data_IF_870679693301
#
_entry.id   IF_870679693301
#
_cell.length_a   1.000
_cell.length_b   1.000
_cell.length_c   1.000
_cell.angle_alpha   90.00
_cell.angle_beta   90.00
_cell.angle_gamma   90.00
#
_symmetry.space_group_name_H-M   'P 1'
#
loop_
_entity.id
_entity.type
_entity.pdbx_description
1 polymer ?
#
# COMPACT_ATOMS: atom_id res chain seq x y z
N UNK A 1 4.68 -13.78 0.48
CA UNK A 1 5.48 -13.13 0.96
C UNK A 1 5.55 -12.95 2.17
N UNK A 2 6.45 -13.40 3.31
CA UNK A 2 6.18 -13.32 4.32
C UNK A 2 6.78 -11.90 5.28
N UNK A 3 6.85 -11.50 6.45
CA UNK A 3 7.28 -10.57 6.34
C UNK A 3 9.80 -10.17 6.57
N UNK A 4 9.94 -12.04 6.78
CA UNK A 4 11.36 -11.67 6.18
C UNK A 4 11.58 -11.62 4.62
N UNK A 5 10.20 -11.83 3.71
CA UNK A 5 11.00 -12.06 2.39
C UNK A 5 10.77 -10.58 2.05
N UNK A 6 10.14 -9.54 2.45
CA UNK A 6 9.40 -8.12 2.44
C UNK A 6 10.58 -7.36 3.15
N UNK A 7 11.12 -7.76 4.45
CA UNK A 7 12.75 -7.20 4.79
C UNK A 7 14.24 -7.19 3.37
N UNK A 8 13.82 -8.51 3.00
CA UNK A 8 14.79 -9.01 1.68
C UNK A 8 14.38 -7.80 0.83
N UNK A 9 13.25 -7.96 0.17
CA UNK A 9 12.76 -7.18 -0.78
C UNK A 9 13.05 -5.71 -0.70
N UNK A 10 12.69 -5.29 0.24
CA UNK A 10 12.95 -3.35 0.99
C UNK A 10 14.59 -3.02 0.55
N UNK A 11 15.08 -4.05 1.18
CA UNK A 11 16.73 -4.39 1.20
C UNK A 11 17.31 -3.51 -0.03
N UNK A 12 16.88 -3.93 -1.12
CA UNK A 12 17.51 -3.73 -2.51
C UNK A 12 17.89 -2.57 -2.76
N UNK A 13 18.82 -2.08 -3.48
CA UNK A 13 18.80 -0.49 -4.06
C UNK A 13 17.27 -0.18 -4.88
N UNK A 14 17.33 1.34 -5.03
CA UNK A 14 16.18 1.61 -5.72
C UNK A 14 16.43 1.42 -7.10
N UNK A 15 17.57 1.55 -7.82
CA UNK A 15 18.15 1.05 -9.20
C UNK A 15 17.54 -0.11 -9.55
N UNK A 16 17.91 -1.48 -8.62
CA UNK A 16 17.46 -2.28 -8.99
C UNK A 16 16.05 -2.66 -9.17
N UNK A 17 15.40 -2.39 -7.71
CA UNK A 17 14.10 -2.60 -7.96
C UNK A 17 13.09 -1.71 -9.04
N UNK A 18 13.71 -0.82 -9.49
CA UNK A 18 13.35 -0.21 -10.92
C UNK A 18 12.76 -0.64 -12.13
N UNK A 19 14.81 -0.93 -12.31
CA UNK A 19 15.15 -2.09 -13.17
C UNK A 19 14.09 -2.70 -13.33
N UNK A 20 14.03 -3.94 -12.34
CA UNK A 20 12.79 -5.30 -12.32
C UNK A 20 11.44 -4.64 -12.64
N UNK A 21 10.70 -3.41 -12.18
CA UNK A 21 9.27 -3.04 -12.05
C UNK A 21 9.53 -2.88 -13.91
N UNK A 22 10.73 -2.29 -14.48
CA UNK A 22 9.90 -1.42 -15.53
C UNK A 22 10.54 -2.60 -17.02
N UNK A 23 11.24 -4.17 -16.11
CA UNK A 23 11.20 -5.45 -16.92
C UNK A 23 9.83 -5.79 -17.01
N UNK A 24 9.11 -6.04 -15.60
CA UNK A 24 8.13 -6.31 -15.38
C UNK A 24 6.37 -5.69 -16.29
N UNK A 25 6.92 -4.52 -16.48
CA UNK A 25 5.80 -3.79 -16.88
C UNK A 25 5.35 -4.11 -18.39
N UNK A 26 6.51 -5.01 -19.06
CA UNK A 26 6.55 -5.51 -20.45
C UNK A 26 5.87 -6.88 -20.64
N UNK A 27 5.61 -7.54 -18.99
CA UNK A 27 5.23 -8.79 -18.79
C UNK A 27 3.56 -9.09 -19.48
N UNK A 28 2.87 -8.22 -19.17
CA UNK A 28 1.22 -8.01 -20.01
C UNK A 28 0.12 -9.10 -19.58
N UNK A 29 0.29 -9.14 -18.23
CA UNK A 29 -0.14 -10.63 -17.35
C UNK A 29 0.66 -11.79 -18.24
N UNK A 30 1.67 -12.06 -18.39
CA UNK A 30 2.05 -13.28 -18.58
C UNK A 30 2.67 -14.25 -17.65
N UNK A 31 2.20 -14.57 -16.61
CA UNK A 31 2.81 -15.45 -15.71
C UNK A 31 3.95 -16.36 -15.85
N UNK A 32 4.22 -16.83 -17.07
CA UNK A 32 4.95 -17.76 -17.50
C UNK A 32 6.25 -16.78 -18.17
N UNK A 33 6.05 -15.89 -18.41
CA UNK A 33 7.12 -14.79 -18.23
C UNK A 33 7.87 -14.22 -16.68
N UNK A 34 6.83 -13.55 -16.03
CA UNK A 34 7.21 -13.85 -14.52
C UNK A 34 7.53 -14.86 -13.77
N UNK A 35 7.62 -15.98 -13.90
CA UNK A 35 8.33 -16.91 -13.86
C UNK A 35 9.57 -17.43 -14.15
N UNK A 36 9.91 -17.22 -15.37
CA UNK A 36 11.28 -17.46 -16.24
C UNK A 36 12.07 -15.79 -15.36
N UNK A 37 11.78 -14.91 -15.89
CA UNK A 37 12.08 -13.95 -15.13
C UNK A 37 12.71 -13.67 -13.81
N UNK A 38 11.90 -13.67 -12.59
CA UNK A 38 12.38 -14.50 -11.77
C UNK A 38 13.07 -15.82 -11.39
N UNK A 39 13.55 -16.87 -11.57
CA UNK A 39 14.20 -17.79 -11.82
C UNK A 39 15.90 -17.22 -12.50
N UNK A 40 15.71 -16.54 -13.96
CA UNK A 40 16.86 -15.50 -14.34
C UNK A 40 17.91 -15.01 -13.00
N UNK A 41 17.04 -14.04 -12.33
CA UNK A 41 17.05 -13.16 -11.61
C UNK A 41 17.19 -13.29 -10.23
N UNK A 42 16.99 -15.06 -9.83
CA UNK A 42 16.75 -15.31 -8.57
C UNK A 42 16.23 -14.65 -7.81
N UNK A 43 14.35 -14.27 -7.91
CA UNK A 43 13.85 -13.18 -7.18
C UNK A 43 12.43 -14.33 -7.38
N UNK A 44 11.87 -13.83 -5.92
CA UNK A 44 10.32 -14.26 -6.38
C UNK A 44 9.41 -13.91 -6.79
N UNK A 45 8.30 -14.55 -7.45
CA UNK A 45 7.17 -13.46 -8.68
C UNK A 45 6.90 -12.42 -7.48
N UNK A 46 6.51 -13.03 -6.23
CA UNK A 46 5.90 -11.66 -5.35
C UNK A 46 7.16 -10.40 -5.13
N UNK A 47 8.01 -10.92 -5.51
CA UNK A 47 8.99 -9.63 -4.94
C UNK A 47 9.08 -8.60 -6.69
N UNK A 48 8.87 -9.34 -7.79
CA UNK A 48 8.48 -8.76 -8.54
C UNK A 48 7.39 -8.01 -8.81
N UNK A 49 6.52 -8.42 -8.41
CA UNK A 49 4.66 -7.83 -8.64
C UNK A 49 4.96 -6.83 -7.24
N UNK A 50 5.63 -6.76 -6.09
CA UNK A 50 5.43 -6.00 -5.17
C UNK A 50 6.34 -4.55 -5.62
N UNK A 51 7.71 -4.65 -6.53
CA UNK A 51 8.16 -3.89 -7.23
C UNK A 51 7.52 -3.26 -8.07
N UNK A 52 6.74 -3.66 -8.72
CA UNK A 52 5.90 -2.92 -9.56
C UNK A 52 4.62 -2.45 -10.02
N UNK A 53 3.89 -3.20 -8.57
CA UNK A 53 3.17 -2.19 -7.78
C UNK A 53 3.65 -0.87 -7.19
N UNK A 54 4.60 -0.86 -6.77
CA UNK A 54 4.99 0.27 -6.23
C UNK A 54 5.12 1.41 -7.08
N UNK A 55 6.18 0.75 -8.40
CA UNK A 55 6.78 1.71 -9.44
C UNK A 55 5.44 2.38 -10.05
N UNK A 56 4.37 1.31 -10.37
CA UNK A 56 2.84 1.89 -11.05
C UNK A 56 2.11 3.02 -10.03
N UNK A 57 2.11 2.81 -8.83
CA UNK A 57 1.59 3.83 -7.56
C UNK A 57 2.39 5.05 -7.57
N UNK A 58 4.01 4.73 -7.68
CA UNK A 58 4.59 6.33 -7.71
C UNK A 58 5.29 6.53 -8.48
N UNK A 59 6.42 5.41 -9.18
CA UNK A 59 7.25 5.66 -9.69
C UNK A 59 8.14 5.19 -9.11
N UNK A 60 9.71 6.27 -8.85
CA UNK A 60 10.82 5.87 -8.07
C UNK A 60 10.29 6.27 -6.65
N UNK A 61 9.41 7.42 -6.24
CA UNK A 61 9.14 8.25 -5.30
C UNK A 61 7.77 6.89 -4.32
N UNK A 62 7.75 5.42 -5.48
CA UNK A 62 6.47 4.50 -4.93
C UNK A 62 7.68 3.65 -4.45
N UNK A 63 8.70 3.34 -4.99
CA UNK A 63 10.10 2.71 -4.64
C UNK A 63 11.17 3.06 -3.70
N UNK A 64 11.32 4.32 -3.41
CA UNK A 64 11.42 5.01 -1.82
C UNK A 64 10.72 5.03 -0.82
N UNK A 65 9.19 4.85 -1.21
CA UNK A 65 8.42 4.56 0.51
C UNK A 65 8.55 3.31 0.78
N UNK A 66 8.73 2.82 -0.22
CA UNK A 66 8.95 0.67 -0.03
C UNK A 66 10.10 0.65 1.37
N UNK A 67 11.35 1.33 0.89
CA UNK A 67 12.98 1.07 1.52
C UNK A 67 13.11 2.19 2.45
N UNK A 68 12.27 3.49 2.43
CA UNK A 68 13.03 4.44 3.41
C UNK A 68 11.44 5.10 3.55
N UNK A 69 10.47 4.82 3.85
CA UNK A 69 9.11 5.72 4.40
C UNK A 69 9.43 7.09 4.99
N UNK A 70 9.17 8.21 4.86
CA UNK A 70 9.15 9.21 5.31
C UNK A 70 8.37 9.62 7.08
N UNK A 71 9.26 9.84 7.48
CA UNK A 71 8.19 10.11 9.12
C UNK A 71 7.01 11.14 8.46
N UNK A 72 5.89 10.84 8.91
CA UNK A 72 5.14 12.31 8.63
C UNK A 72 5.39 12.94 9.88
N UNK A 73 5.10 14.67 9.44
CA UNK A 73 5.13 15.66 10.46
C UNK A 73 3.71 15.33 11.36
N UNK A 74 3.61 15.29 12.70
CA UNK A 74 2.68 14.90 13.18
C UNK A 74 1.57 15.83 12.81
N UNK A 75 1.21 17.39 12.16
CA UNK A 75 -0.06 17.93 11.90
C UNK A 75 -0.22 17.60 10.70
N UNK A 76 0.33 16.94 9.83
CA UNK A 76 0.24 16.25 8.44
C UNK A 76 -0.89 15.40 8.82
N UNK A 77 -0.09 14.16 9.61
CA UNK A 77 -0.77 13.11 10.22
C UNK A 77 -2.18 13.10 10.96
N UNK A 78 -2.26 14.42 11.56
CA UNK A 78 -3.42 14.72 12.56
C UNK A 78 -4.66 15.33 11.41
N UNK A 79 -4.06 16.11 10.52
CA UNK A 79 -4.78 16.46 9.00
C UNK A 79 -5.51 15.10 8.25
N UNK A 80 -4.93 14.68 8.25
CA UNK A 80 -4.65 12.96 7.56
C UNK A 80 -5.98 12.43 8.48
N UNK A 81 -5.63 12.30 9.63
CA UNK A 81 -6.93 11.57 10.61
C UNK A 81 -8.44 11.80 10.33
N UNK A 82 -8.19 13.36 10.67
CA UNK A 82 -9.40 14.21 10.19
C UNK A 82 -10.17 13.97 9.27
N UNK A 83 -9.33 14.05 8.26
CA UNK A 83 -9.95 13.57 6.37
C UNK A 83 -10.65 12.22 6.38
N UNK A 84 -9.70 11.18 6.79
CA UNK A 84 -10.46 9.88 6.58
C UNK A 84 -11.68 9.87 7.76
N UNK A 85 -11.37 10.63 8.85
CA UNK A 85 -12.75 10.29 9.68
C UNK A 85 -14.15 11.11 8.69
N UNK A 86 -13.86 12.00 8.10
CA UNK A 86 -14.77 12.80 7.98
C UNK A 86 -15.24 12.16 6.81
N UNK A 87 -14.24 11.12 5.99
CA UNK A 87 -14.45 10.29 4.89
C UNK A 87 -15.31 9.01 4.92
N UNK A 88 -14.64 8.84 5.94
CA UNK A 88 -15.55 7.17 6.71
C UNK A 88 -17.07 7.82 6.70
N UNK A 89 -16.93 8.62 7.89
CA UNK A 89 -18.14 8.99 8.46
C UNK A 89 -19.76 9.14 7.49
N UNK A 90 -19.32 10.10 6.61
CA UNK A 90 -19.78 10.13 4.87
C UNK A 90 -20.45 8.92 4.21
N UNK A 91 -19.48 8.18 4.32
CA UNK A 91 -19.52 7.11 3.56
C UNK A 91 -20.36 6.04 4.40
N UNK A 92 -20.06 5.36 5.42
CA UNK A 92 -20.44 4.21 6.27
C UNK A 92 -20.67 5.25 8.19
N UNK A 93 -21.85 5.86 8.18
CA UNK A 93 -21.44 6.68 9.84
C UNK A 93 -21.34 5.53 10.99
N UNK A 94 -22.22 4.43 10.47
CA UNK A 94 -21.92 3.07 11.83
C UNK A 94 -20.97 2.46 12.10
N UNK A 95 -20.12 2.89 10.65
CA UNK A 95 -18.67 1.65 10.24
C UNK A 95 -17.58 2.10 11.86
N UNK A 96 -17.47 1.33 12.70
CA UNK A 96 -16.62 0.77 13.56
C UNK A 96 -15.24 0.64 13.19
N UNK A 97 -14.68 2.26 13.58
CA UNK A 97 -13.50 2.27 12.58
C UNK A 97 -12.33 2.71 13.51
N UNK A 98 -10.71 2.80 13.57
CA UNK A 98 -9.82 3.29 14.00
C UNK A 98 -8.39 4.26 13.20
N UNK A 99 -8.37 4.75 13.66
CA UNK A 99 -7.23 5.68 12.66
C UNK A 99 -5.69 5.34 13.78
N UNK A 100 -4.48 4.62 13.18
CA UNK A 100 -3.00 5.29 14.24
C UNK A 100 -2.55 5.94 13.04
N UNK A 101 -1.69 6.39 14.06
CA UNK A 101 -0.51 7.11 13.80
C UNK A 101 0.58 6.29 14.12
N UNK A 102 1.71 6.01 12.94
CA UNK A 102 2.54 4.71 13.07
C UNK A 102 4.26 5.58 12.71
N UNK A 103 3.91 7.23 13.04
CA UNK A 103 4.97 7.54 12.32
C UNK A 103 5.36 7.86 10.77
N UNK A 104 5.51 6.55 10.57
CA UNK A 104 5.78 6.63 8.63
C UNK A 104 4.77 6.67 7.82
N UNK A 105 3.21 6.12 8.77
CA UNK A 105 1.95 6.15 7.88
C UNK A 105 1.12 6.46 8.96
N UNK A 106 -0.16 6.39 8.09
CA UNK A 106 -1.28 6.65 9.04
C UNK A 106 -2.49 5.21 8.56
N UNK A 107 -2.76 4.41 9.19
CA UNK A 107 -3.48 3.39 9.54
C UNK A 107 -5.05 3.64 9.81
N UNK A 108 -6.12 2.57 9.18
CA UNK A 108 -7.06 2.54 8.73
C UNK A 108 -7.46 1.46 9.29
N UNK A 109 -8.29 0.85 10.38
CA UNK A 109 -8.39 -0.13 10.90
C UNK A 109 -9.73 -0.40 11.41
N UNK A 110 -11.05 -1.56 10.61
CA UNK A 110 -12.41 -1.91 11.32
C UNK A 110 -11.96 -2.44 12.49
N UNK A 111 -12.94 -2.11 13.67
CA UNK A 111 -12.91 -2.47 14.50
C UNK A 111 -14.20 -3.75 14.66
N UNK A 112 -13.73 -5.09 14.37
CA UNK A 112 -14.44 -6.43 14.44
C UNK A 112 -14.47 -6.56 15.98
N UNK A 113 -15.64 -7.80 16.42
CA UNK A 113 -15.75 -8.44 17.25
C UNK A 113 -15.52 -10.16 16.90
N UNK A 114 -15.10 -11.02 17.55
CA UNK A 114 -15.12 -12.34 18.05
C UNK A 114 -16.16 -12.75 18.21
N UNK A 115 -16.23 -14.04 17.84
CA UNK A 115 -17.51 -14.81 18.61
C UNK A 115 -17.59 -14.54 20.57
N UNK A 116 -16.35 -14.96 20.71
CA UNK A 116 -16.21 -14.67 22.34
C UNK A 116 -16.60 -13.71 23.02
N UNK A 117 -16.62 -12.27 22.33
CA UNK A 117 -16.96 -11.25 22.65
C UNK A 117 -15.41 -9.81 22.60
N UNK A 118 -14.59 -10.41 22.68
CA UNK A 118 -13.24 -9.83 22.19
C UNK A 118 -13.14 -8.84 21.07
N UNK A 119 -13.09 -8.15 21.27
CA UNK A 119 -12.33 -6.83 19.68
C UNK A 119 -11.02 -6.96 19.61
N UNK A 120 -10.99 -6.59 18.20
CA UNK A 120 -9.90 -6.73 17.35
C UNK A 120 -9.98 -6.20 16.36
N UNK A 121 -8.19 -5.49 15.80
CA UNK A 121 -8.49 -4.15 14.67
C UNK A 121 -8.40 -5.72 13.19
N UNK A 122 -8.90 -4.89 12.41
CA UNK A 122 -8.99 -5.99 11.21
C UNK A 122 -8.31 -4.51 10.19
N UNK A 123 -7.27 -4.90 9.34
CA UNK A 123 -6.27 -3.97 8.72
C UNK A 123 -7.52 -3.75 7.45
N UNK A 124 -7.78 -2.21 7.16
CA UNK A 124 -8.48 -1.53 5.81
C UNK A 124 -6.91 -1.39 5.20
N UNK A 125 -6.14 -0.43 5.84
CA UNK A 125 -5.41 0.20 4.58
C UNK A 125 -4.33 0.92 5.50
N UNK A 126 -3.39 0.94 5.20
CA UNK A 126 -2.22 1.78 5.27
C UNK A 126 -1.55 2.99 4.33
N UNK A 127 -1.69 4.22 4.57
CA UNK A 127 -1.36 5.58 4.21
C UNK A 127 -0.12 5.79 4.76
N UNK A 128 1.11 5.96 3.54
CA UNK A 128 1.91 6.36 3.27
C UNK A 128 2.26 7.89 2.52
N UNK A 129 3.41 8.92 3.30
CA UNK A 129 3.19 9.82 2.74
C UNK A 129 4.86 10.11 2.06
N UNK A 130 4.93 10.59 0.73
CA UNK A 130 6.57 11.03 0.51
C UNK A 130 6.65 12.70 0.57
N UNK A 131 7.20 12.89 1.72
CA UNK A 131 6.68 14.67 2.50
C UNK A 131 7.32 15.67 1.66
N UNK A 132 8.53 15.19 0.43
CA UNK A 132 9.00 16.12 0.09
C UNK A 132 7.98 16.88 -0.86
N UNK A 133 7.03 15.67 -2.03
CA UNK A 133 6.44 15.71 -3.34
C UNK A 133 4.83 15.99 -2.59
N UNK A 134 4.49 15.65 -1.36
CA UNK A 134 3.37 15.82 -0.40
C UNK A 134 2.38 14.60 -1.18
N UNK A 135 3.08 13.59 -1.89
CA UNK A 135 2.44 12.59 -2.62
C UNK A 135 2.16 11.01 -1.36
N UNK A 136 0.84 10.94 -1.48
CA UNK A 136 -0.08 9.71 -0.64
C UNK A 136 0.47 8.41 -1.47
N UNK A 137 0.69 7.32 -0.55
CA UNK A 137 0.89 6.15 -1.68
C UNK A 137 -0.11 5.16 -0.21
N UNK A 138 -0.81 4.20 -0.88
CA UNK A 138 -1.72 3.48 -0.45
C UNK A 138 -1.18 2.29 -0.34
N UNK A 139 -1.50 1.56 0.33
CA UNK A 139 -1.21 0.34 1.07
C UNK A 139 -2.48 -0.62 1.47
N UNK A 140 -2.41 -2.20 1.42
CA UNK A 140 -3.46 -3.17 1.21
C UNK A 140 -3.17 -4.18 2.17
N UNK A 141 -3.85 -4.68 2.94
CA UNK A 141 -3.06 -5.89 3.98
C UNK A 141 -2.99 -6.87 3.27
N UNK A 142 -2.09 -7.71 2.99
CA UNK A 142 -2.34 -9.32 2.40
C UNK A 142 -1.52 -10.45 3.07
N UNK A 143 -2.25 -11.42 2.82
CA UNK A 143 -1.53 -12.84 3.58
C UNK A 143 -0.39 -12.48 4.57
N UNK A 144 -0.27 -13.20 5.18
CA UNK A 144 0.83 -12.93 6.45
C UNK A 144 1.39 -11.72 6.94
N UNK A 145 0.49 -10.64 7.22
CA UNK A 145 0.38 -9.44 8.33
C UNK A 145 1.90 -8.26 7.20
N UNK A 146 1.64 -8.74 5.68
CA UNK A 146 2.43 -7.87 5.17
C UNK A 146 1.76 -6.90 4.23
N UNK A 147 1.75 -5.29 4.18
CA UNK A 147 1.62 -4.36 3.55
C UNK A 147 2.34 -4.05 1.99
N UNK A 148 1.16 -4.40 1.05
CA UNK A 148 1.54 -4.15 -0.36
C UNK A 148 1.21 -3.15 -0.64
N UNK A 149 1.65 -2.14 -1.77
CA UNK A 149 1.75 -0.97 -2.13
C UNK A 149 0.10 -1.50 -3.47
N UNK A 150 -0.72 -0.55 -3.25
CA UNK A 150 -2.00 -0.50 -4.19
C UNK A 150 -1.56 0.22 -5.32
N UNK A 151 -1.60 -0.23 -6.64
CA UNK A 151 -1.44 0.18 -7.50
C UNK A 151 -2.72 -0.11 -8.51
N UNK A 152 -3.85 0.54 -9.24
CA UNK A 152 -4.27 0.89 -9.98
C UNK A 152 -3.98 1.20 -11.39
N UNK A 153 -3.60 0.15 -12.20
CA UNK A 153 -3.16 0.44 -13.40
C UNK A 153 -4.12 1.75 -14.17
N UNK A 154 -3.79 2.85 -14.05
CA UNK A 154 -4.49 4.06 -14.81
C UNK A 154 -3.76 5.19 -14.65
N UNK A 155 -3.37 5.42 -15.76
CA UNK A 155 -2.53 6.74 -16.01
C UNK A 155 -3.47 7.84 -15.37
N UNK A 156 -2.87 9.33 -14.64
CA UNK A 156 -3.41 10.19 -14.23
C UNK A 156 -3.84 10.63 -12.76
N UNK A 157 -4.21 9.30 -12.08
CA UNK A 157 -4.76 9.73 -10.58
C UNK A 157 -3.84 10.08 -10.31
N UNK A 158 -4.28 11.41 -9.54
CA UNK A 158 -3.78 12.23 -8.00
C UNK A 158 -3.50 11.77 -6.82
N UNK A 159 -2.38 11.92 -6.53
CA UNK A 159 -1.78 11.50 -5.00
C UNK A 159 -2.25 11.80 -3.78
N UNK A 160 -3.79 12.69 -4.01
CA UNK A 160 -4.24 13.19 -2.74
C UNK A 160 -4.45 12.59 -1.87
N UNK A 161 -4.20 12.21 -0.64
CA UNK A 161 -5.29 11.54 0.90
C UNK A 161 -6.70 11.75 0.51
N UNK A 162 -6.98 12.51 -0.19
CA UNK A 162 -8.96 12.16 -0.42
C UNK A 162 -8.64 11.22 -1.53
N UNK A 163 -7.80 11.02 -3.15
CA UNK A 163 -7.56 10.23 -3.89
C UNK A 163 -7.91 9.00 -3.88
N UNK A 164 -6.63 8.85 -2.50
CA UNK A 164 -6.13 7.44 -2.15
C UNK A 164 -7.75 6.66 -0.87
N UNK A 165 -8.03 7.52 -0.19
CA UNK A 165 -9.26 6.96 0.24
C UNK A 165 -10.39 7.11 -0.39
N UNK A 166 -10.57 7.50 -1.62
CA UNK A 166 -11.60 7.36 -2.57
C UNK A 166 -11.44 5.75 -3.41
N UNK A 167 -9.73 5.45 -3.82
CA UNK A 167 -9.92 4.22 -4.12
C UNK A 167 -10.33 3.19 -2.91
N UNK A 168 -10.01 3.40 -1.49
CA UNK A 168 -10.22 2.48 -0.44
C UNK A 168 -12.07 1.74 -0.70
N UNK A 169 -12.64 3.65 -0.52
CA UNK A 169 -14.15 3.73 -0.72
C UNK A 169 -14.78 3.04 -1.80
N UNK A 170 -14.45 2.94 -2.70
CA UNK A 170 -14.85 2.29 -4.09
C UNK A 170 -14.22 0.38 -3.92
N UNK A 171 -13.64 0.65 -3.66
CA UNK A 171 -13.02 -1.26 -3.57
C UNK A 171 -13.20 -2.08 -4.84
N UNK A 172 -12.45 -1.51 -5.57
CA UNK A 172 -12.95 -2.07 -7.26
C UNK A 172 -12.19 -3.29 -7.59
N UNK A 173 -11.02 -4.09 -6.40
CA UNK A 173 -10.86 -5.53 -6.40
C UNK A 173 -11.56 -5.86 -5.53
N UNK A 174 -11.92 -5.59 -4.26
CA UNK A 174 -12.68 -6.39 -2.89
C UNK A 174 -11.49 -6.36 -1.84
N UNK A 175 -9.91 -5.83 -1.99
CA UNK A 175 -9.18 -5.39 -1.29
C UNK A 175 -9.05 -5.03 0.07
N UNK A 176 -10.34 -4.24 0.54
CA UNK A 176 -10.04 -3.69 1.46
C UNK A 176 -11.15 -3.80 2.54
N UNK A 177 -12.41 -4.43 1.96
CA UNK A 177 -13.78 -4.17 2.95
C UNK A 177 -14.30 -6.07 3.01
N UNK A 178 -13.29 -6.87 2.24
CA UNK A 178 -13.57 -7.78 1.85
C UNK A 178 -14.57 -8.76 1.66
#
# INVERSE_FOLDING_TARGET
>A
MDEWDQQIADSRSIETMRRIAQDAMGFDDDDAAFDTYADQHKLTVNEIVYYLNAYEAGGDEGLHALRAPDIIPLEVAHRARKTIAAMLEGWSPDLPYRTTDEGTAVGVYEIQQRQSGDKYLFAICQLRLTVTSMHWHLYWMRSFDAWWPYALPRQGRKHTLRARLQQVLEDEFGCFWG
#
